data_IF_929056419098
#
_entry.id   IF_929056419098
#
_cell.length_a   1.000
_cell.length_b   1.000
_cell.length_c   1.000
_cell.angle_alpha   90.00
_cell.angle_beta   90.00
_cell.angle_gamma   90.00
#
_symmetry.space_group_name_H-M   'P 1'
#
loop_
_entity.id
_entity.type
_entity.pdbx_description
1 polymer ?
#
# COMPACT_ATOMS: atom_id res chain seq x y z
N UNK A 1 -6.38 -3.85 -20.28
CA UNK A 1 -5.89 -3.82 -18.86
C UNK A 1 -4.12 -3.45 -18.82
N UNK A 2 -4.31 -1.82 -19.34
CA UNK A 2 -2.85 -1.80 -19.47
C UNK A 2 -2.62 0.16 -18.64
N UNK A 3 -3.85 0.40 -17.82
CA UNK A 3 -3.67 1.78 -17.12
C UNK A 3 -3.15 1.40 -15.30
N UNK A 4 -3.51 -0.04 -14.93
CA UNK A 4 -3.13 -0.50 -14.00
C UNK A 4 -1.68 -0.27 -13.85
N UNK A 5 -1.19 -1.41 -14.24
CA UNK A 5 0.90 -1.44 -14.15
C UNK A 5 1.33 -0.18 -14.59
N UNK A 6 1.16 0.57 -15.13
CA UNK A 6 1.52 1.80 -15.74
C UNK A 6 1.60 3.02 -14.14
N UNK A 7 0.55 3.11 -13.70
CA UNK A 7 -0.25 3.62 -12.34
C UNK A 7 1.04 3.36 -10.84
N UNK A 8 1.24 1.52 -10.85
CA UNK A 8 1.84 1.40 -10.15
C UNK A 8 3.33 1.61 -10.24
N UNK A 9 3.47 1.31 -11.14
CA UNK A 9 5.14 1.21 -11.79
C UNK A 9 5.94 2.83 -11.39
N UNK A 10 5.06 3.96 -11.83
CA UNK A 10 5.07 5.22 -11.80
C UNK A 10 4.99 5.82 -10.79
N UNK A 11 4.48 4.67 -9.60
CA UNK A 11 4.10 5.66 -8.35
C UNK A 11 5.05 5.07 -7.30
N UNK A 12 5.66 4.02 -7.63
CA UNK A 12 7.17 3.44 -6.81
C UNK A 12 8.38 3.33 -7.35
N UNK A 13 8.83 4.48 -8.76
CA UNK A 13 9.37 4.82 -9.08
C UNK A 13 10.12 5.88 -9.28
N UNK A 14 11.36 6.24 -8.78
CA UNK A 14 11.84 7.80 -8.46
C UNK A 14 12.01 8.54 -10.06
N UNK A 15 11.01 9.34 -9.77
CA UNK A 15 10.58 10.26 -11.33
C UNK A 15 11.08 11.71 -11.36
N UNK A 16 11.84 12.27 -12.16
CA UNK A 16 11.89 14.03 -11.76
C UNK A 16 11.20 15.13 -12.13
N UNK A 17 9.79 14.25 -12.60
CA UNK A 17 8.61 14.56 -12.52
C UNK A 17 8.03 15.47 -11.17
N UNK A 18 8.75 14.85 -10.13
CA UNK A 18 7.47 15.07 -9.08
C UNK A 18 8.85 15.93 -8.34
N UNK A 19 8.35 16.91 -8.30
CA UNK A 19 8.77 18.25 -7.41
C UNK A 19 9.27 17.93 -6.54
N UNK A 20 10.68 18.07 -6.47
CA UNK A 20 11.55 18.36 -5.32
C UNK A 20 10.85 18.94 -4.11
N UNK A 21 10.81 18.21 -3.30
CA UNK A 21 10.36 18.96 -1.37
C UNK A 21 11.42 18.92 -1.07
N UNK A 22 11.56 19.48 0.47
CA UNK A 22 12.26 19.39 1.52
C UNK A 22 13.11 18.03 1.41
N UNK A 23 14.29 18.00 1.47
CA UNK A 23 15.34 16.65 2.28
C UNK A 23 16.04 17.39 3.71
N UNK A 24 15.29 15.56 4.23
CA UNK A 24 15.77 15.73 5.41
C UNK A 24 15.96 14.51 6.24
N UNK A 25 17.05 14.17 7.15
CA UNK A 25 17.77 12.73 7.44
C UNK A 25 16.18 12.25 7.60
N UNK A 26 16.66 10.76 7.65
CA UNK A 26 15.57 9.74 8.13
C UNK A 26 15.46 9.17 9.52
N UNK A 27 14.38 9.91 10.07
CA UNK A 27 14.04 8.97 11.73
C UNK A 27 14.45 7.38 11.76
N UNK A 28 14.92 6.49 12.93
CA UNK A 28 15.03 4.75 12.50
C UNK A 28 13.67 4.00 12.09
N UNK A 29 12.64 4.85 12.58
CA UNK A 29 11.39 4.47 12.18
C UNK A 29 11.06 4.69 10.73
N UNK A 30 11.53 5.54 9.94
CA UNK A 30 11.06 5.74 8.82
C UNK A 30 12.10 5.21 7.70
N UNK A 31 13.16 4.77 8.25
CA UNK A 31 14.46 4.26 7.92
C UNK A 31 13.98 2.23 7.98
N UNK A 32 13.16 1.74 9.30
CA UNK A 32 12.82 0.51 8.99
C UNK A 32 11.59 0.36 8.08
N UNK A 33 10.69 1.65 7.82
CA UNK A 33 9.52 1.22 6.98
C UNK A 33 9.81 1.54 5.39
N UNK A 34 11.45 2.11 5.30
CA UNK A 34 12.20 2.35 4.11
C UNK A 34 12.51 0.62 3.62
N UNK A 35 12.95 0.08 4.82
CA UNK A 35 13.42 -0.83 4.44
C UNK A 35 12.36 -2.48 4.13
N UNK A 36 11.15 -2.17 5.06
CA UNK A 36 9.66 -2.71 4.52
C UNK A 36 9.49 -2.26 2.87
N UNK A 37 9.13 -1.75 3.25
CA UNK A 37 9.05 -1.12 1.44
C UNK A 37 9.62 -1.61 0.68
N UNK A 38 10.70 -1.74 0.77
CA UNK A 38 11.75 -2.13 -0.10
C UNK A 38 11.85 -3.57 -0.20
N UNK A 39 11.39 -4.58 1.09
CA UNK A 39 11.37 -5.78 0.99
C UNK A 39 10.47 -6.09 -0.27
N UNK A 40 9.11 -5.73 -0.58
CA UNK A 40 7.84 -5.97 -1.49
C UNK A 40 8.50 -5.95 -2.67
N UNK A 41 9.32 -4.56 -3.01
CA UNK A 41 10.19 -4.13 -4.67
C UNK A 41 11.27 -5.30 -4.72
N UNK A 42 12.47 -5.76 -3.79
CA UNK A 42 13.26 -6.03 -3.80
C UNK A 42 13.16 -7.82 -4.04
N UNK A 43 12.86 -8.53 -5.26
CA UNK A 43 12.94 -9.67 -4.92
C UNK A 43 13.52 -10.72 -5.06
N UNK A 44 13.38 -11.61 -3.93
CA UNK A 44 14.23 -12.13 -3.01
C UNK A 44 14.52 -13.47 -3.85
N UNK A 45 15.47 -13.88 -3.57
CA UNK A 45 16.30 -15.13 -4.66
C UNK A 45 15.64 -16.33 -4.50
N UNK A 46 14.48 -16.72 -3.71
CA UNK A 46 13.78 -17.57 -3.49
C UNK A 46 12.42 -17.38 -4.30
N UNK A 47 11.93 -16.19 -3.70
CA UNK A 47 10.53 -15.64 -5.46
C UNK A 47 10.77 -15.57 -6.19
N UNK A 48 11.96 -15.73 -6.77
CA UNK A 48 13.00 -15.95 -7.96
C UNK A 48 12.84 -17.41 -8.59
N UNK A 49 13.28 -17.75 -7.70
CA UNK A 49 13.37 -19.65 -8.14
C UNK A 49 11.88 -20.76 -7.72
N UNK A 50 11.12 -20.19 -6.57
CA UNK A 50 10.29 -21.09 -6.29
C UNK A 50 8.64 -21.03 -7.25
N UNK A 51 8.35 -19.20 -7.79
CA UNK A 51 7.49 -19.73 -9.10
C UNK A 51 7.44 -20.55 -10.02
N UNK A 52 9.13 -20.21 -10.86
CA UNK A 52 9.71 -20.98 -12.02
C UNK A 52 9.53 -22.69 -12.31
N UNK A 53 10.38 -22.96 -10.63
CA UNK A 53 10.25 -24.58 -10.20
C UNK A 53 9.19 -25.39 -9.99
N UNK A 54 7.99 -24.50 -9.29
CA UNK A 54 6.53 -25.43 -8.98
C UNK A 54 5.42 -25.06 -10.31
N UNK A 55 5.71 -24.38 -10.62
CA UNK A 55 4.57 -23.73 -12.15
C UNK A 55 5.54 -23.88 -13.32
N UNK A 56 6.74 -23.27 -13.23
CA UNK A 56 7.09 -23.44 -14.79
C UNK A 56 7.36 -25.16 -15.54
N UNK A 57 7.24 -26.14 -14.76
CA UNK A 57 6.95 -27.10 -15.75
C UNK A 57 5.37 -26.90 -16.35
N UNK A 58 4.67 -27.23 -15.66
CA UNK A 58 3.04 -26.78 -16.06
C UNK A 58 2.71 -26.01 -17.31
N UNK A 59 3.34 -24.68 -17.94
CA UNK A 59 3.38 -23.74 -18.84
C UNK A 59 3.71 -24.54 -20.05
N UNK A 60 4.44 -25.11 -20.10
CA UNK A 60 5.19 -25.69 -21.42
C UNK A 60 4.31 -27.11 -21.56
N UNK A 61 4.28 -27.99 -20.79
CA UNK A 61 2.97 -29.35 -20.84
C UNK A 61 1.67 -28.53 -21.42
N UNK A 62 1.00 -27.32 -20.50
CA UNK A 62 -0.04 -27.14 -21.24
C UNK A 62 -0.30 -26.57 -22.66
N UNK A 63 1.01 -25.91 -22.46
CA UNK A 63 1.37 -25.46 -24.12
C UNK A 63 1.06 -26.29 -25.10
N UNK A 64 2.18 -27.51 -25.18
CA UNK A 64 2.53 -28.18 -25.93
C UNK A 64 0.85 -29.36 -26.08
N UNK A 65 0.50 -29.87 -25.00
CA UNK A 65 -1.08 -30.34 -25.19
C UNK A 65 -2.31 -29.36 -25.76
N UNK A 66 -1.87 -28.27 -25.96
CA UNK A 66 -3.09 -27.61 -26.71
C UNK A 66 -2.65 -27.48 -27.68
N UNK A 67 -1.62 -27.02 -28.09
CA UNK A 67 -1.04 -27.33 -29.27
C UNK A 67 -1.61 -28.18 -30.36
N UNK A 68 -1.05 -29.70 -29.84
CA UNK A 68 -1.46 -30.85 -30.05
C UNK A 68 -2.74 -31.20 -30.66
N UNK A 69 -4.01 -30.78 -29.26
CA UNK A 69 -5.33 -30.49 -29.76
C UNK A 69 -5.66 -29.91 -30.27
N UNK A 70 -5.25 -28.51 -30.85
CA UNK A 70 -5.42 -27.38 -31.52
C UNK A 70 -4.88 -27.91 -33.10
N UNK A 71 -4.04 -28.71 -33.45
CA UNK A 71 -3.41 -29.52 -34.47
C UNK A 71 -4.59 -30.36 -35.28
N UNK A 72 -4.48 -31.25 -34.37
CA UNK A 72 -5.39 -32.52 -34.48
C UNK A 72 -7.02 -31.83 -34.97
N UNK A 73 -7.49 -30.96 -34.37
CA UNK A 73 -9.16 -29.68 -34.52
C UNK A 73 -8.96 -29.43 -35.87
N UNK A 74 -7.57 -28.38 -36.33
CA UNK A 74 -7.75 -28.31 -38.00
C UNK A 74 -7.29 -28.19 -38.39
N UNK A 75 -5.93 -29.17 -38.35
CA UNK A 75 -5.20 -29.55 -39.32
C UNK A 75 -5.60 -31.47 -40.04
N UNK A 76 -4.85 -32.35 -38.78
CA UNK A 76 -5.21 -34.01 -39.15
C UNK A 76 -6.05 -34.63 -38.26
N UNK A 77 -7.20 -34.73 -37.85
CA UNK A 77 -8.12 -35.41 -37.00
C UNK A 77 -8.10 -36.80 -36.62
N UNK A 78 -6.96 -36.88 -37.65
CA UNK A 78 -6.78 -38.98 -37.29
C UNK A 78 -4.71 -38.41 -36.35
N UNK A 79 -4.57 -37.30 -36.08
CA UNK A 79 -3.24 -37.55 -35.91
C UNK A 79 -3.56 -38.06 -33.89
N UNK A 80 -2.56 -39.30 -33.91
CA UNK A 80 -2.32 -39.66 -32.40
C UNK A 80 -1.38 -39.15 -31.79
N UNK A 81 -2.45 -38.27 -30.72
CA UNK A 81 -1.68 -37.66 -29.65
C UNK A 81 -0.73 -38.24 -28.49
N UNK A 82 -0.84 -40.25 -28.21
CA UNK A 82 0.26 -40.62 -27.31
C UNK A 82 0.95 -41.29 -27.86
N UNK A 83 1.07 -41.33 -29.15
CA UNK A 83 1.97 -41.90 -29.81
C UNK A 83 3.26 -40.06 -30.00
N UNK A 84 2.85 -39.29 -30.24
CA UNK A 84 3.41 -37.98 -30.16
C UNK A 84 4.12 -37.46 -29.10
N UNK A 85 3.47 -37.86 -28.07
CA UNK A 85 3.75 -37.44 -26.48
C UNK A 85 5.04 -38.52 -26.38
N UNK A 86 4.90 -39.66 -26.25
CA UNK A 86 5.96 -40.81 -26.68
C UNK A 86 7.25 -40.29 -26.95
N UNK A 87 6.80 -39.82 -28.35
CA UNK A 87 8.08 -39.48 -29.02
C UNK A 87 8.91 -38.15 -28.98
N UNK A 88 8.37 -37.30 -28.32
CA UNK A 88 8.43 -35.95 -27.60
C UNK A 88 8.97 -35.70 -26.18
N UNK A 89 8.59 -36.31 -25.39
CA UNK A 89 9.53 -36.57 -24.44
C UNK A 89 10.41 -35.60 -24.05
N UNK A 90 11.63 -36.18 -24.26
CA UNK A 90 12.67 -35.67 -24.20
C UNK A 90 12.67 -33.98 -24.36
N UNK A 91 12.10 -33.54 -25.63
CA UNK A 91 12.25 -32.47 -25.73
C UNK A 91 11.20 -31.41 -25.16
N UNK A 92 10.16 -32.00 -24.70
CA UNK A 92 9.37 -31.11 -23.73
C UNK A 92 10.25 -31.07 -22.02
N UNK A 93 11.00 -31.78 -22.10
CA UNK A 93 11.83 -31.37 -21.03
C UNK A 93 13.01 -30.47 -21.02
N UNK A 94 13.41 -29.93 -22.13
CA UNK A 94 14.32 -29.50 -22.61
C UNK A 94 13.92 -28.16 -22.59
N UNK A 95 12.45 -28.25 -22.96
CA UNK A 95 11.85 -26.58 -23.72
C UNK A 95 11.39 -25.99 -22.13
N UNK A 96 10.90 -26.98 -21.30
CA UNK A 96 10.79 -26.92 -19.94
C UNK A 96 12.38 -26.14 -19.46
N UNK A 97 13.54 -26.71 -19.40
CA UNK A 97 14.62 -26.50 -18.61
C UNK A 97 14.86 -24.70 -19.05
N UNK A 98 14.63 -24.88 -20.32
CA UNK A 98 15.10 -23.64 -20.85
C UNK A 98 14.35 -22.47 -20.63
N UNK A 99 13.20 -22.71 -20.45
CA UNK A 99 12.20 -21.72 -20.14
C UNK A 99 12.12 -21.65 -18.77
N UNK A 100 12.58 -22.41 -17.44
CA UNK A 100 12.98 -21.74 -16.08
C UNK A 100 14.29 -21.40 -16.49
N UNK A 101 15.55 -21.79 -16.93
CA UNK A 101 16.65 -21.13 -17.25
C UNK A 101 16.72 -19.28 -17.29
N UNK A 102 15.26 -18.85 -18.70
CA UNK A 102 15.45 -17.99 -19.23
C UNK A 102 14.64 -17.32 -18.35
N UNK A 103 13.55 -17.62 -17.53
CA UNK A 103 12.85 -17.23 -16.48
C UNK A 103 13.79 -17.00 -15.34
N UNK A 104 14.62 -17.45 -15.05
CA UNK A 104 15.59 -16.95 -13.67
C UNK A 104 16.34 -15.93 -14.25
N UNK A 105 16.95 -15.90 -15.51
CA UNK A 105 18.05 -15.17 -16.27
C UNK A 105 17.58 -13.32 -16.20
N UNK A 106 16.00 -13.76 -16.83
CA UNK A 106 15.02 -12.06 -16.58
C UNK A 106 14.83 -11.44 -15.35
N UNK A 107 14.53 -12.07 -14.38
CA UNK A 107 14.16 -12.13 -13.08
C UNK A 107 15.37 -11.72 -12.29
N UNK A 108 16.69 -12.03 -12.54
CA UNK A 108 17.61 -11.90 -11.88
C UNK A 108 18.17 -10.75 -12.34
N UNK A 109 18.14 -10.23 -13.89
CA UNK A 109 18.78 -9.56 -14.45
C UNK A 109 17.43 -8.09 -13.90
N UNK A 110 16.12 -8.24 -14.21
CA UNK A 110 15.82 -7.84 -13.17
C UNK A 110 15.55 -6.93 -11.95
N UNK A 111 15.73 -7.68 -11.21
CA UNK A 111 16.35 -7.99 -9.96
C UNK A 111 17.75 -6.92 -9.46
N UNK A 112 18.50 -6.91 -9.93
CA UNK A 112 20.10 -6.30 -10.25
C UNK A 112 19.93 -5.07 -10.99
N UNK A 113 19.00 -4.88 -11.96
CA UNK A 113 19.07 -3.46 -12.79
C UNK A 113 18.16 -2.46 -12.85
N UNK A 114 16.59 -3.30 -12.84
CA UNK A 114 15.97 -2.57 -12.83
C UNK A 114 15.92 -1.65 -11.48
N UNK A 115 15.49 -0.36 -12.26
CA UNK A 115 15.64 0.51 -11.62
C UNK A 115 14.93 1.39 -10.17
N UNK A 116 13.32 0.95 -10.18
CA UNK A 116 12.70 0.37 -8.98
C UNK A 116 13.50 -0.70 -8.14
N UNK A 117 14.17 -1.74 -8.37
CA UNK A 117 14.45 -2.65 -7.22
C UNK A 117 15.70 -1.92 -6.95
N UNK A 118 17.08 -1.73 -7.60
CA UNK A 118 18.04 -0.50 -7.20
C UNK A 118 17.89 0.33 -6.32
N UNK A 119 16.80 1.40 -6.72
CA UNK A 119 16.62 2.29 -5.72
C UNK A 119 15.80 2.05 -4.51
N UNK A 120 14.69 0.83 -4.46
CA UNK A 120 14.73 0.78 -2.83
C UNK A 120 15.60 -0.45 -2.37
N UNK A 121 16.28 -0.63 -2.94
CA UNK A 121 17.75 -1.46 -2.33
C UNK A 121 18.37 -0.56 -1.29
N UNK A 122 18.71 0.69 -2.35
CA UNK A 122 20.17 1.39 -1.39
C UNK A 122 19.10 2.71 -0.74
N UNK A 123 17.46 2.96 -1.08
CA UNK A 123 17.08 4.27 -0.24
C UNK A 123 17.31 3.76 1.13
N UNK A 124 17.04 2.98 2.18
CA UNK A 124 17.40 2.67 3.27
C UNK A 124 18.97 3.07 3.96
N UNK A 125 19.81 2.93 3.09
CA UNK A 125 21.35 3.56 2.98
C UNK A 125 21.37 4.66 2.61
N UNK A 126 20.46 5.42 1.98
CA UNK A 126 20.85 6.56 1.50
C UNK A 126 20.06 7.58 2.78
N UNK A 127 19.05 7.28 3.60
CA UNK A 127 19.24 7.89 5.14
C UNK A 127 18.39 9.02 4.76
N UNK A 128 17.51 9.87 3.95
CA UNK A 128 17.30 10.69 3.33
C UNK A 128 15.75 10.42 3.22
N UNK A 129 14.60 11.57 3.20
CA UNK A 129 13.41 11.85 2.95
C UNK A 129 12.67 12.79 2.33
N UNK A 130 12.38 13.40 2.02
CA UNK A 130 11.17 14.28 1.46
C UNK A 130 10.31 14.48 2.08
N UNK A 131 10.37 16.17 2.19
CA UNK A 131 9.07 16.52 3.87
C UNK A 131 8.13 17.49 2.88
N UNK A 132 6.86 17.25 2.91
CA UNK A 132 6.17 17.87 2.94
C UNK A 132 4.97 18.55 4.15
N UNK A 133 5.45 20.18 3.60
CA UNK A 133 4.72 20.22 5.74
C UNK A 133 3.15 20.85 5.43
N UNK A 134 2.59 20.69 6.74
CA UNK A 134 1.25 21.15 6.52
C UNK A 134 1.12 21.88 8.16
N UNK A 135 0.32 22.98 8.36
CA UNK A 135 0.02 23.32 9.70
C UNK A 135 -1.69 22.89 9.98
N UNK A 136 -2.11 22.21 10.73
CA UNK A 136 -3.31 22.08 10.91
C UNK A 136 -3.74 23.04 12.28
N UNK A 137 -5.26 23.46 11.41
CA UNK A 137 -5.99 24.17 12.68
C UNK A 137 -6.87 23.53 13.28
N UNK A 138 -7.73 22.40 12.80
CA UNK A 138 -8.84 21.43 13.32
C UNK A 138 -8.39 20.46 13.07
N UNK A 139 -8.84 19.17 13.76
CA UNK A 139 -8.91 18.23 13.04
C UNK A 139 -10.21 17.05 13.74
N UNK A 140 -11.02 16.86 12.71
CA UNK A 140 -12.12 15.51 13.39
C UNK A 140 -11.24 14.12 13.30
N UNK A 141 -11.80 13.19 14.09
CA UNK A 141 -11.04 12.01 13.98
C UNK A 141 -12.39 10.82 13.96
N UNK A 142 -12.59 10.30 12.58
CA UNK A 142 -13.80 9.11 12.44
C UNK A 142 -13.06 7.82 12.27
N UNK A 143 -13.63 7.08 12.25
CA UNK A 143 -13.73 5.87 12.22
C UNK A 143 -13.99 4.76 11.06
N UNK A 144 -13.31 3.40 10.75
CA UNK A 144 -13.97 2.69 10.47
C UNK A 144 -13.20 1.41 10.45
N UNK A 145 -14.15 -0.08 10.08
CA UNK A 145 -13.69 -0.92 10.06
C UNK A 145 -12.88 -1.79 9.40
N UNK A 146 -12.15 -2.07 9.33
CA UNK A 146 -10.83 -2.46 8.94
C UNK A 146 -10.95 -4.39 7.88
N UNK A 147 -12.08 -4.68 9.01
CA UNK A 147 -12.28 -6.28 8.68
C UNK A 147 -11.89 -6.50 7.50
N UNK A 148 -10.79 -7.71 7.14
CA UNK A 148 -10.81 -7.65 5.80
C UNK A 148 -10.57 -9.44 6.26
N UNK A 149 -11.51 -10.32 5.80
CA UNK A 149 -11.44 -12.09 5.58
C UNK A 149 -9.89 -12.35 5.09
N UNK A 150 -8.96 -11.57 4.46
CA UNK A 150 -7.33 -12.20 4.40
C UNK A 150 -7.22 -10.47 5.18
N UNK A 151 -5.85 -11.29 6.07
CA UNK A 151 -5.90 -10.47 7.48
C UNK A 151 -4.98 -9.18 6.72
N UNK A 152 -4.88 -7.92 6.88
CA UNK A 152 -4.78 -7.02 6.57
C UNK A 152 -3.34 -6.91 7.65
N UNK A 153 -2.28 -6.63 7.40
CA UNK A 153 -1.32 -6.35 8.28
C UNK A 153 -1.36 -4.83 8.73
N UNK A 154 -1.10 -4.34 10.02
CA UNK A 154 -0.17 -3.13 9.95
C UNK A 154 1.23 -3.35 10.45
N UNK A 155 2.32 -2.38 10.05
CA UNK A 155 3.59 -2.31 10.73
C UNK A 155 3.42 -1.27 11.55
N UNK A 156 3.63 -1.96 13.22
CA UNK A 156 3.53 -0.90 14.05
C UNK A 156 4.60 -0.72 14.48
N UNK A 157 5.10 0.14 15.01
CA UNK A 157 6.95 0.83 15.61
C UNK A 157 6.41 0.50 17.10
N UNK A 158 7.14 -0.71 17.52
CA UNK A 158 7.20 -0.91 18.60
C UNK A 158 8.60 -0.97 19.09
N UNK A 159 9.03 -0.32 20.17
CA UNK A 159 10.43 -0.40 20.60
C UNK A 159 11.36 -0.39 20.11
N UNK A 160 11.68 -0.22 18.91
CA UNK A 160 12.57 0.20 18.01
C UNK A 160 12.57 -0.75 16.63
N UNK A 161 11.36 -1.31 16.42
CA UNK A 161 10.89 -2.19 15.76
C UNK A 161 10.10 -2.09 14.85
N UNK A 162 9.90 -2.48 13.87
CA UNK A 162 8.15 -2.46 12.86
C UNK A 162 8.06 -4.34 13.46
N UNK A 163 6.58 -4.28 13.81
CA UNK A 163 6.25 -5.39 14.46
C UNK A 163 4.82 -5.56 13.48
N UNK A 164 4.83 -6.81 13.03
CA UNK A 164 3.39 -7.01 12.32
C UNK A 164 2.65 -7.35 13.42
N UNK A 165 1.42 -6.36 12.84
CA UNK A 165 -0.11 -6.83 13.99
C UNK A 165 -1.29 -6.89 12.66
N UNK A 166 -2.44 -7.96 13.44
CA UNK A 166 -3.45 -7.76 12.41
C UNK A 166 -4.12 -6.42 12.24
N UNK A 167 -4.58 -5.53 11.29
CA UNK A 167 -5.43 -4.39 11.41
C UNK A 167 -6.92 -4.93 12.08
N UNK A 168 -7.98 -3.66 12.21
CA UNK A 168 -9.13 -4.25 12.69
C UNK A 168 -9.79 -2.98 12.85
N UNK A 169 -9.08 -1.80 13.30
CA UNK A 169 -10.08 -0.54 12.97
C UNK A 169 -8.67 0.44 12.60
N UNK A 170 -9.37 1.43 11.79
CA UNK A 170 -8.74 2.64 10.72
C UNK A 170 -9.25 3.54 11.39
N UNK A 171 -8.32 4.78 11.86
CA UNK A 171 -8.33 6.10 12.15
C UNK A 171 -8.33 7.28 11.11
N UNK A 172 -9.36 7.74 10.30
CA UNK A 172 -9.25 8.93 9.35
C UNK A 172 -9.28 10.05 10.20
N UNK A 173 -8.20 10.58 9.92
CA UNK A 173 -7.92 12.48 10.42
C UNK A 173 -8.06 13.16 9.28
N UNK A 174 -9.24 14.05 9.36
CA UNK A 174 -10.41 15.08 8.48
C UNK A 174 -9.69 15.96 8.80
N UNK A 175 -8.49 16.90 8.66
CA UNK A 175 -8.00 18.20 9.11
C UNK A 175 -8.43 19.30 8.28
N UNK A 176 -7.99 20.71 8.60
CA UNK A 176 -8.29 21.60 8.17
C UNK A 176 -6.83 22.52 8.18
N UNK A 177 -6.50 22.76 6.96
CA UNK A 177 -5.03 23.31 6.99
C UNK A 177 -5.36 25.03 6.98
N UNK A 178 -4.14 25.68 7.68
CA UNK A 178 -4.15 26.62 8.16
C UNK A 178 -4.45 27.71 6.57
N UNK A 179 -4.12 27.05 5.22
CA UNK A 179 -4.20 27.63 3.99
C UNK A 179 -5.90 27.42 3.39
N UNK A 180 -6.93 26.95 4.86
CA UNK A 180 -8.02 26.43 4.62
C UNK A 180 -8.40 24.92 3.33
N UNK A 181 -7.43 24.42 3.03
CA UNK A 181 -8.17 23.24 2.63
C UNK A 181 -8.30 22.37 3.71
N UNK A 182 -8.70 20.89 3.02
CA UNK A 182 -8.82 19.82 3.51
C UNK A 182 -8.16 18.47 3.44
N UNK A 183 -7.31 18.14 4.67
CA UNK A 183 -6.27 17.04 4.19
C UNK A 183 -6.89 16.01 5.42
N UNK A 184 -6.53 14.85 4.43
CA UNK A 184 -7.35 13.24 5.06
C UNK A 184 -5.80 12.45 5.40
N UNK A 185 -5.91 11.61 6.34
CA UNK A 185 -5.04 10.92 6.56
C UNK A 185 -5.21 10.14 7.60
N UNK A 186 -5.17 8.21 6.58
CA UNK A 186 -5.52 7.32 7.50
C UNK A 186 -4.31 6.78 7.90
N UNK A 187 -4.54 6.32 9.70
CA UNK A 187 -3.70 5.72 10.48
C UNK A 187 -4.46 4.20 10.99
N UNK A 188 -4.00 2.93 10.52
CA UNK A 188 -4.64 1.42 11.23
C UNK A 188 -3.99 1.47 12.34
N UNK A 189 -4.88 0.90 13.08
CA UNK A 189 -5.07 0.24 14.40
C UNK A 189 -4.65 -0.83 14.69
N UNK A 190 -3.67 -1.46 15.47
CA UNK A 190 -3.71 -3.26 15.72
C UNK A 190 -4.38 -3.61 16.24
N UNK A 191 -4.97 -4.42 16.48
CA UNK A 191 -6.36 -5.07 16.74
C UNK A 191 -5.47 -5.59 17.98
N UNK A 192 -6.96 -5.18 19.58
CA UNK A 192 -6.29 -5.87 20.57
C UNK A 192 -7.20 -6.94 20.55
N UNK A 193 -7.92 -7.44 20.10
CA UNK A 193 -8.68 -8.57 20.34
C UNK A 193 -9.15 -8.90 19.10
N UNK A 194 -9.44 -10.82 18.02
CA UNK A 194 -9.66 -10.81 16.91
C UNK A 194 -11.69 -10.90 16.90
N UNK A 195 -11.98 -10.69 17.86
CA UNK A 195 -13.42 -11.25 18.11
C UNK A 195 -14.39 -10.21 18.56
N UNK A 196 -15.18 -9.30 17.72
CA UNK A 196 -16.23 -8.91 18.66
C UNK A 196 -16.70 -7.26 17.50
N UNK A 197 -17.73 -6.40 18.00
CA UNK A 197 -17.33 -5.40 17.34
C UNK A 197 -16.55 -4.30 16.89
N UNK A 198 -16.65 -3.15 16.28
CA UNK A 198 -15.39 -2.06 16.34
C UNK A 198 -15.65 -1.26 17.76
N UNK A 199 -14.81 -0.88 18.25
CA UNK A 199 -14.86 -0.29 19.60
C UNK A 199 -13.62 0.63 19.73
N UNK A 200 -13.87 1.87 20.20
CA UNK A 200 -13.15 2.98 20.46
C UNK A 200 -11.86 2.47 20.94
N UNK A 201 -11.01 2.45 20.47
CA UNK A 201 -9.17 2.20 20.70
C UNK A 201 -8.41 2.90 21.98
N UNK A 202 -7.76 2.16 22.78
CA UNK A 202 -6.95 2.55 23.61
C UNK A 202 -6.25 4.17 23.20
N UNK A 203 -6.29 5.21 24.15
CA UNK A 203 -5.70 6.64 23.54
C UNK A 203 -4.42 6.61 23.36
N UNK A 204 -3.56 5.59 24.02
CA UNK A 204 -2.28 4.91 24.14
C UNK A 204 -1.76 4.39 22.20
N UNK A 205 -2.99 4.23 21.62
CA UNK A 205 -2.99 3.57 20.46
C UNK A 205 -3.49 4.56 19.21
N UNK A 206 -4.01 5.99 19.69
CA UNK A 206 -4.47 6.44 18.74
C UNK A 206 -3.60 7.67 18.38
N UNK A 207 -3.42 7.64 17.14
CA UNK A 207 -2.36 9.00 16.20
C UNK A 207 -3.54 10.37 17.23
N UNK A 208 -2.46 11.06 18.11
CA UNK A 208 -3.41 12.59 18.33
C UNK A 208 -2.53 13.15 17.12
N UNK A 209 -3.06 14.11 16.53
CA UNK A 209 -3.26 15.35 15.86
C UNK A 209 -2.15 16.52 16.04
N UNK A 210 -0.71 17.03 15.82
CA UNK A 210 -0.05 17.96 16.23
C UNK A 210 -0.61 18.80 15.17
N UNK A 211 -0.28 20.19 16.09
CA UNK A 211 -0.24 21.50 14.95
C UNK A 211 0.64 21.66 13.23
N UNK A 212 1.47 21.23 13.74
CA UNK A 212 2.76 20.93 12.63
C UNK A 212 2.61 19.59 12.01
N UNK A 213 2.52 19.24 11.25
CA UNK A 213 3.12 17.87 9.88
C UNK A 213 3.54 17.96 9.24
N UNK A 214 4.55 17.01 9.07
CA UNK A 214 5.54 16.99 7.79
C UNK A 214 5.23 15.45 7.27
N UNK A 215 4.90 15.49 6.50
CA UNK A 215 4.90 13.83 5.52
C UNK A 215 5.82 13.77 5.24
N UNK A 216 6.27 12.79 5.23
CA UNK A 216 8.03 12.40 5.05
C UNK A 216 8.04 10.85 3.61
N UNK A 217 8.49 11.22 2.54
CA UNK A 217 8.37 10.37 1.19
C UNK A 217 9.77 9.66 1.02
N UNK A 218 9.42 8.82 -0.06
CA UNK A 218 10.49 8.45 -0.54
C UNK A 218 11.13 9.13 -1.33
N UNK A 219 12.18 9.78 -1.38
CA UNK A 219 13.04 11.15 -2.59
C UNK A 219 12.16 10.46 -3.83
N UNK A 220 11.95 11.43 -4.55
CA UNK A 220 11.31 11.93 -5.88
C UNK A 220 10.40 10.80 -6.17
N UNK A 221 9.76 9.82 -5.24
CA UNK A 221 8.32 9.18 -5.22
C UNK A 221 7.33 9.74 -4.66
N UNK A 222 6.19 9.41 -4.75
CA UNK A 222 4.79 9.36 -3.68
C UNK A 222 4.79 8.69 -3.17
N UNK A 223 5.59 7.98 -2.42
CA UNK A 223 5.66 6.56 -1.22
C UNK A 223 5.68 7.56 0.02
N UNK A 224 4.85 6.99 0.58
CA UNK A 224 4.88 7.45 2.11
C UNK A 224 5.80 6.91 2.58
N UNK A 225 6.41 7.18 3.81
CA UNK A 225 7.71 6.53 4.49
C UNK A 225 7.17 7.26 6.18
N UNK A 226 6.46 7.72 6.13
CA UNK A 226 6.55 8.56 7.94
C UNK A 226 5.83 9.87 7.92
N UNK A 227 4.86 9.85 9.14
CA UNK A 227 4.55 11.02 9.41
C UNK A 227 5.48 11.55 10.86
N UNK A 228 5.79 13.14 10.79
CA UNK A 228 6.48 13.74 11.71
C UNK A 228 5.67 14.67 12.27
N UNK A 229 5.52 14.61 13.68
CA UNK A 229 4.24 15.47 14.50
C UNK A 229 5.26 16.22 15.04
N UNK A 230 4.64 17.83 15.21
CA UNK A 230 5.25 18.70 16.13
C UNK A 230 4.97 19.98 16.26
N UNK A 231 5.33 20.79 17.63
CA UNK A 231 3.99 21.88 18.25
C UNK A 231 3.09 20.97 19.05
N UNK A 232 2.60 22.21 19.31
CA UNK A 232 0.99 21.93 20.15
C UNK A 232 0.02 20.87 19.54
N UNK A 233 -1.00 20.55 20.37
CA UNK A 233 -1.74 19.82 19.95
C UNK A 233 -2.70 20.84 19.29
N UNK A 234 -3.15 19.62 17.97
CA UNK A 234 -4.30 20.57 16.89
C UNK A 234 -5.45 20.19 18.06
N UNK A 235 -6.17 21.71 17.54
CA UNK A 235 -7.79 21.40 18.36
C UNK A 235 -8.25 20.37 17.74
N UNK A 236 -8.40 18.96 18.19
CA UNK A 236 -9.14 17.44 17.61
C UNK A 236 -10.44 17.24 18.41
N UNK A 237 -10.83 16.56 17.79
CA UNK A 237 -12.40 15.88 17.99
C UNK A 237 -12.52 14.72 17.54
N UNK A 238 -12.62 13.68 18.60
CA UNK A 238 -12.38 12.66 18.18
C UNK A 238 -14.24 12.23 18.71
N UNK A 239 -14.47 11.31 17.76
CA UNK A 239 -16.03 10.92 16.96
C UNK A 239 -16.07 9.81 17.63
N UNK A 240 -17.49 9.35 17.60
CA UNK A 240 -17.59 8.02 17.27
C UNK A 240 -18.64 7.20 15.80
N UNK A 241 -17.80 8.36 14.65
CA UNK A 241 -18.36 7.92 13.45
C UNK A 241 -18.01 6.66 13.32
N UNK A 242 -18.44 5.83 12.84
CA UNK A 242 -18.32 4.53 12.01
C UNK A 242 -18.42 5.09 10.62
N UNK A 243 -17.74 5.13 9.89
CA UNK A 243 -17.98 5.26 8.01
C UNK A 243 -18.32 3.63 7.47
N UNK A 244 -19.25 4.11 6.53
CA UNK A 244 -19.46 2.87 6.18
C UNK A 244 -18.78 2.64 4.35
N UNK A 245 -18.45 1.47 4.14
CA UNK A 245 -17.35 0.99 3.19
C UNK A 245 -17.98 1.87 2.27
N UNK A 246 -18.34 2.81 1.76
CA UNK A 246 -18.67 3.01 0.44
C UNK A 246 -18.23 4.47 0.95
N UNK A 247 -18.36 5.20 2.16
CA UNK A 247 -17.37 6.76 2.66
C UNK A 247 -16.06 6.14 2.41
N UNK A 248 -15.55 5.02 3.07
CA UNK A 248 -14.52 4.51 2.90
C UNK A 248 -13.19 4.98 1.44
N UNK A 249 -14.51 3.93 0.44
CA UNK A 249 -13.53 3.92 -0.72
C UNK A 249 -13.96 5.62 -1.33
N UNK A 250 -14.84 6.33 -0.84
CA UNK A 250 -14.59 7.97 -1.53
C UNK A 250 -13.90 8.15 -0.94
N UNK A 251 -13.27 8.64 0.38
CA UNK A 251 -12.33 8.90 1.52
C UNK A 251 -11.14 8.66 1.12
N UNK A 252 -10.81 7.38 0.36
CA UNK A 252 -9.84 6.44 -0.06
C UNK A 252 -8.96 7.51 -0.67
N UNK A 253 -10.24 7.97 -1.64
CA UNK A 253 -10.15 8.11 -3.22
C UNK A 253 -9.77 9.84 -3.34
N UNK A 254 -10.49 10.53 -2.69
CA UNK A 254 -10.39 12.04 -1.89
C UNK A 254 -8.93 12.05 -1.65
N UNK A 255 -8.56 11.52 -0.45
CA UNK A 255 -7.28 11.23 -0.01
C UNK A 255 -5.92 11.13 -0.43
N UNK A 256 -5.69 10.83 -2.25
CA UNK A 256 -5.37 10.01 -2.97
C UNK A 256 -3.80 8.97 -2.44
N UNK A 257 -4.64 8.29 -1.71
CA UNK A 257 -3.10 7.51 -0.68
C UNK A 257 -2.50 6.20 -1.67
N UNK A 258 -3.57 6.06 -3.03
CA UNK A 258 -2.82 4.89 -4.08
C UNK A 258 -2.99 5.72 -5.21
N UNK A 259 -3.27 6.86 -5.63
CA UNK A 259 -2.91 7.34 -6.70
C UNK A 259 -2.78 8.47 -7.14
N UNK A 260 -1.76 9.43 -5.59
CA UNK A 260 -1.07 10.86 -5.18
C UNK A 260 -0.24 11.21 -6.46
N UNK A 261 -0.51 11.97 -7.47
CA UNK A 261 0.81 12.29 -8.98
C UNK A 261 0.52 13.94 -8.84
N UNK A 262 1.82 14.55 -8.88
CA UNK A 262 2.04 16.48 -9.47
C UNK A 262 0.55 16.38 -10.56
N UNK A 263 0.35 17.51 -10.29
CA UNK A 263 -0.59 18.55 -9.42
C UNK A 263 -0.91 18.47 -7.95
N UNK A 264 -1.64 16.81 -7.93
CA UNK A 264 -2.13 16.56 -6.27
C UNK A 264 -1.40 16.90 -5.24
N UNK A 265 -2.01 17.13 -4.22
CA UNK A 265 -0.89 17.35 -3.14
C UNK A 265 -1.36 15.80 -2.08
N UNK A 266 -0.60 14.93 -1.47
CA UNK A 266 -0.64 14.22 -0.72
C UNK A 266 -1.48 14.01 0.55
N UNK A 267 -3.12 13.40 0.34
CA UNK A 267 -3.79 13.84 1.54
C UNK A 267 -4.67 15.04 1.51
N UNK A 268 -4.41 16.06 0.41
CA UNK A 268 -4.86 17.19 0.18
C UNK A 268 -6.18 17.01 -0.76
N UNK A 269 -7.52 17.37 -0.18
CA UNK A 269 -8.41 16.82 -0.74
C UNK A 269 -8.79 17.75 -2.09
N UNK A 270 -8.91 17.39 -2.95
CA UNK A 270 -9.17 18.01 -4.21
C UNK A 270 -10.69 18.93 -4.12
N UNK A 271 -11.10 20.11 -4.79
CA UNK A 271 -11.53 20.82 -4.61
C UNK A 271 -13.46 20.54 -4.45
N UNK A 272 -13.22 19.18 -5.77
CA UNK A 272 -14.55 18.87 -6.16
C UNK A 272 -15.34 18.00 -5.22
N UNK A 273 -14.34 17.47 -3.60
CA UNK A 273 -14.74 16.37 -2.85
C UNK A 273 -14.65 17.09 -1.36
N UNK A 274 -13.78 18.27 -1.44
CA UNK A 274 -14.05 19.52 -0.35
C UNK A 274 -15.13 19.19 0.39
N UNK A 275 -17.00 19.71 -0.46
CA UNK A 275 -18.06 20.41 0.00
C UNK A 275 -18.46 18.86 0.75
N UNK A 276 -18.11 17.75 0.35
CA UNK A 276 -18.37 15.85 0.41
C UNK A 276 -17.48 15.87 2.13
N UNK A 277 -16.85 16.20 1.74
CA UNK A 277 -15.84 16.10 3.08
C UNK A 277 -16.19 16.77 4.10
N UNK A 278 -16.50 18.49 4.01
CA UNK A 278 -17.30 19.16 4.85
C UNK A 278 -18.80 18.66 5.38
N UNK A 279 -19.62 18.27 4.33
CA UNK A 279 -20.64 17.49 4.89
C UNK A 279 -20.29 16.20 6.05
N UNK A 280 -19.37 15.70 5.54
CA UNK A 280 -18.99 13.90 6.36
C UNK A 280 -18.47 14.64 7.91
N UNK A 281 -17.74 15.71 7.69
CA UNK A 281 -17.10 16.86 9.46
C UNK A 281 -18.20 16.70 9.94
N UNK A 282 -18.84 17.76 9.37
CA UNK A 282 -20.18 18.02 9.92
C UNK A 282 -21.28 17.24 10.55
N UNK A 283 -21.45 16.25 9.80
CA UNK A 283 -22.00 15.18 10.32
C UNK A 283 -21.56 14.11 11.41
N UNK A 284 -20.26 14.21 11.56
CA UNK A 284 -19.45 13.75 12.43
C UNK A 284 -19.27 14.07 13.61
N UNK A 285 -19.14 15.74 13.60
CA UNK A 285 -19.34 16.69 15.17
C UNK A 285 -20.47 16.30 15.70
N UNK A 286 -21.64 15.80 15.11
CA UNK A 286 -23.13 15.49 15.42
C UNK A 286 -23.06 14.23 16.70
N UNK A 287 -21.67 13.37 16.41
CA UNK A 287 -21.53 11.92 17.37
C UNK A 287 -20.87 12.19 18.04
N UNK A 288 -19.95 13.63 18.38
CA UNK A 288 -18.87 13.68 19.16
C UNK A 288 -18.69 13.09 20.36
N UNK A 289 -18.20 12.30 20.93
CA UNK A 289 -17.22 11.75 21.98
C UNK A 289 -17.09 12.21 23.15
N UNK A 290 -17.78 12.65 24.11
CA UNK A 290 -16.96 13.64 25.39
C UNK A 290 -15.79 12.66 25.99
N UNK A 291 -14.53 13.98 25.93
CA UNK A 291 -13.52 13.46 26.38
C UNK A 291 -12.87 12.60 27.81
N UNK A 292 -13.83 12.30 28.45
CA UNK A 292 -14.35 10.95 29.71
C UNK A 292 -14.55 9.57 29.18
N UNK A 293 -14.95 9.08 27.67
CA UNK A 293 -15.29 7.86 27.64
C UNK A 293 -14.21 6.69 27.36
N UNK A 294 -14.74 6.21 28.21
CA UNK A 294 -13.89 4.70 28.66
C UNK A 294 -13.64 4.03 27.23
N UNK A 295 -12.35 3.43 26.89
CA UNK A 295 -12.13 2.75 26.05
C UNK A 295 -12.98 1.28 25.99
N UNK A 296 -12.99 1.00 24.79
CA UNK A 296 -14.02 0.03 24.75
C UNK A 296 -16.04 0.41 24.19
N UNK A 297 -15.88 1.53 24.14
CA UNK A 297 -17.38 1.83 23.78
C UNK A 297 -17.17 1.52 22.54
N UNK A 298 -18.69 1.04 22.21
CA UNK A 298 -19.32 0.50 20.87
C UNK A 298 -18.85 1.84 20.07
N UNK A 299 -18.58 1.75 18.46
CA UNK A 299 -18.68 2.68 17.30
C UNK A 299 -20.27 2.79 16.69
N UNK A 300 -20.23 4.02 16.30
CA UNK A 300 -21.82 3.91 15.96
C UNK A 300 -21.74 4.50 14.65
#
# INVERSE_FOLDING_TARGET
>A
MPKCQNTYERFHTPSDEVAAREVAAMSDEERARAQSAGSVHVRNWLAILVTPVAVGPLIPVFAYMAGMLAYRGMVDPAFDIDRAVGETSFTVIWVTALFIAAWIGLNWYVATYGTRQRYWREMPFNGRVELERHTLRAAIIVWSDDYDPEPLYVEEWIDGKLESSRARLRQWILARTSVGHWLVLDHRIAADSGYGPPALPLETKRLVPQQELAIAFAPRTNVRIGLRWSGPAAPSTVTSCLLSHAECERLAAAAHHYGFFPPDQYGVVAPCDADWVEELAARALGRDVPVDVAPGRALT
#
